data_IF_183710334990
#
_entry.id   IF_183710334990
#
_cell.length_a   1.000
_cell.length_b   1.000
_cell.length_c   1.000
_cell.angle_alpha   90.00
_cell.angle_beta   90.00
_cell.angle_gamma   90.00
#
_symmetry.space_group_name_H-M   'P 1'
#
loop_
_entity.id
_entity.type
_entity.pdbx_description
1 polymer ?
#
# COMPACT_ATOMS: atom_id res chain seq x y z
N UNK A 1 80.85 -50.62 45.17
CA UNK A 1 80.60 -50.72 43.36
C UNK A 1 79.37 -51.02 43.82
N UNK A 2 78.64 -51.70 44.08
CA UNK A 2 76.98 -52.05 43.98
C UNK A 2 76.09 -50.60 44.36
N UNK A 3 76.51 -49.72 45.45
CA UNK A 3 75.76 -49.00 46.17
C UNK A 3 75.67 -47.61 45.32
N UNK A 4 76.83 -47.18 43.91
CA UNK A 4 76.70 -46.27 43.48
C UNK A 4 75.80 -46.41 41.95
N UNK A 5 76.07 -47.76 41.58
CA UNK A 5 74.93 -48.38 40.74
C UNK A 5 73.90 -47.77 40.87
N UNK A 6 72.66 -48.14 41.91
CA UNK A 6 71.56 -48.27 42.24
C UNK A 6 70.73 -46.56 42.13
N UNK A 7 72.02 -46.05 42.60
CA UNK A 7 71.35 -44.07 42.79
C UNK A 7 71.39 -44.19 41.06
N UNK A 8 72.14 -44.34 40.37
CA UNK A 8 72.48 -43.72 38.92
C UNK A 8 71.36 -44.19 38.24
N UNK A 9 71.14 -45.21 38.46
CA UNK A 9 69.37 -46.35 37.92
C UNK A 9 68.23 -45.64 38.12
N UNK A 10 67.71 -44.70 39.45
CA UNK A 10 67.24 -43.84 40.18
C UNK A 10 67.01 -42.31 39.62
N UNK A 11 68.09 -42.20 39.35
CA UNK A 11 68.05 -40.73 39.15
C UNK A 11 67.72 -40.42 37.56
N UNK A 12 68.56 -41.36 36.46
CA UNK A 12 67.98 -42.14 35.57
C UNK A 12 66.45 -42.26 35.40
N UNK A 13 66.15 -42.50 36.08
CA UNK A 13 64.46 -43.15 35.73
C UNK A 13 64.00 -41.62 36.17
N UNK A 14 63.98 -41.03 37.04
CA UNK A 14 63.77 -40.16 37.66
C UNK A 14 63.42 -38.29 36.65
N UNK A 15 64.58 -38.12 36.06
CA UNK A 15 64.92 -37.64 34.81
C UNK A 15 64.09 -38.26 33.49
N UNK A 16 64.08 -39.31 32.74
CA UNK A 16 62.67 -40.33 32.67
C UNK A 16 61.46 -39.97 32.33
N UNK A 17 61.12 -39.62 34.07
CA UNK A 17 59.55 -39.98 34.34
C UNK A 17 59.32 -38.14 34.08
N UNK A 18 60.33 -37.31 34.43
CA UNK A 18 60.16 -35.89 34.17
C UNK A 18 59.95 -35.43 32.90
N UNK A 19 60.33 -36.56 32.02
CA UNK A 19 60.50 -35.94 30.70
C UNK A 19 58.77 -36.32 30.22
N UNK A 20 58.58 -37.75 30.56
CA UNK A 20 57.23 -38.21 29.93
C UNK A 20 56.43 -37.18 30.42
N UNK A 21 56.33 -36.63 32.12
CA UNK A 21 55.10 -35.89 32.22
C UNK A 21 54.63 -34.75 32.11
N UNK A 22 56.21 -33.70 31.35
CA UNK A 22 56.20 -32.53 30.45
C UNK A 22 55.67 -32.71 29.40
N UNK A 23 55.82 -34.01 28.51
CA UNK A 23 55.42 -34.65 27.21
C UNK A 23 53.76 -34.84 27.12
N UNK A 24 53.46 -35.16 28.39
CA UNK A 24 51.99 -36.12 28.42
C UNK A 24 51.06 -34.34 28.67
N UNK A 25 51.80 -33.58 29.57
CA UNK A 25 51.42 -32.27 29.56
C UNK A 25 51.36 -31.29 28.52
N UNK A 26 52.44 -30.93 27.81
CA UNK A 26 52.43 -30.76 26.41
C UNK A 26 50.91 -31.51 25.29
N UNK A 27 50.66 -32.62 25.31
CA UNK A 27 50.24 -33.44 24.44
C UNK A 27 48.80 -32.70 24.83
N UNK A 28 48.13 -32.99 26.21
CA UNK A 28 47.20 -32.39 26.80
C UNK A 28 46.75 -30.77 26.10
N UNK A 29 47.55 -29.88 26.64
CA UNK A 29 47.42 -29.09 26.20
C UNK A 29 47.41 -28.58 24.23
N UNK A 30 47.81 -29.17 23.85
CA UNK A 30 47.63 -29.47 22.43
C UNK A 30 46.11 -29.74 21.82
N UNK A 31 46.07 -30.78 22.71
CA UNK A 31 44.59 -31.54 22.38
C UNK A 31 43.41 -30.32 22.85
N UNK A 32 43.76 -29.28 24.03
CA UNK A 32 42.45 -28.35 24.36
C UNK A 32 42.52 -27.12 23.13
N UNK A 33 43.87 -27.00 22.24
CA UNK A 33 43.95 -25.84 21.97
C UNK A 33 43.00 -26.20 19.92
N UNK A 34 42.36 -26.86 19.76
CA UNK A 34 41.17 -26.73 19.19
C UNK A 34 40.15 -26.72 18.96
N UNK A 35 40.03 -25.22 19.36
CA UNK A 35 38.86 -24.60 19.40
C UNK A 35 37.96 -24.76 17.45
N UNK A 36 36.80 -25.34 17.64
CA UNK A 36 36.18 -25.51 16.32
C UNK A 36 35.70 -24.31 16.13
N UNK A 37 36.25 -23.90 14.86
CA UNK A 37 36.03 -22.48 14.33
C UNK A 37 34.09 -22.65 14.11
N UNK A 38 33.96 -21.62 14.79
CA UNK A 38 32.20 -21.24 14.71
C UNK A 38 31.93 -20.86 13.27
N UNK A 39 31.39 -21.71 12.31
CA UNK A 39 31.15 -21.41 11.46
C UNK A 39 30.01 -20.61 11.20
N UNK A 40 30.08 -19.04 10.14
CA UNK A 40 29.34 -17.92 9.64
C UNK A 40 29.12 -17.14 10.95
N UNK A 41 28.35 -16.27 10.80
CA UNK A 41 28.20 -14.91 11.98
C UNK A 41 26.79 -14.75 11.84
N UNK A 42 25.92 -14.97 13.11
CA UNK A 42 24.35 -14.44 12.90
C UNK A 42 24.12 -13.37 14.50
N UNK A 43 23.72 -12.15 13.82
CA UNK A 43 24.05 -10.65 14.87
C UNK A 43 22.98 -10.69 15.93
N UNK A 44 23.58 -10.41 16.38
CA UNK A 44 22.31 -9.66 17.49
C UNK A 44 21.49 -9.05 17.61
N UNK A 45 21.58 -8.11 16.50
CA UNK A 45 21.26 -6.67 16.60
C UNK A 45 20.13 -6.43 15.16
N UNK A 46 20.18 -7.51 14.26
CA UNK A 46 18.88 -7.63 13.04
C UNK A 46 18.10 -6.76 14.08
N UNK A 47 16.81 -6.33 12.59
CA UNK A 47 16.60 -5.63 12.88
C UNK A 47 15.48 -5.13 11.35
N UNK A 48 13.60 -4.50 11.31
CA UNK A 48 13.62 -3.71 10.47
C UNK A 48 14.06 -2.39 10.59
N UNK A 49 14.21 -1.45 9.23
CA UNK A 49 14.65 -0.02 9.38
C UNK A 49 13.57 0.62 10.22
N UNK A 50 12.05 0.40 9.80
CA UNK A 50 11.60 0.89 10.98
C UNK A 50 10.65 -0.39 11.52
N UNK A 51 10.52 -0.50 13.12
CA UNK A 51 10.20 -1.45 14.10
C UNK A 51 8.41 -1.06 14.09
N UNK A 52 8.26 -0.07 13.88
CA UNK A 52 6.74 -0.13 12.82
C UNK A 52 6.28 -0.50 11.46
N UNK A 53 5.47 -1.29 11.70
CA UNK A 53 5.10 -2.01 10.32
C UNK A 53 3.54 -1.08 9.87
N UNK A 54 3.04 -0.61 9.50
CA UNK A 54 1.87 0.07 9.13
C UNK A 54 1.02 -0.86 7.79
N UNK A 55 -0.22 -1.46 8.42
CA UNK A 55 -0.87 -2.05 7.15
C UNK A 55 -2.27 -0.59 7.27
N UNK A 56 -1.86 -0.31 6.50
CA UNK A 56 -3.56 0.43 5.84
C UNK A 56 -4.43 -0.54 4.95
N UNK A 57 -5.06 -0.83 6.12
CA UNK A 57 -6.46 -1.99 6.19
C UNK A 57 -6.74 -1.68 4.37
N UNK A 58 -7.24 -3.14 3.48
CA UNK A 58 -8.27 -2.92 2.24
C UNK A 58 -7.44 -2.19 1.41
N UNK A 59 -6.33 -1.73 1.41
CA UNK A 59 -5.27 -1.14 0.09
C UNK A 59 -5.17 -2.52 -0.52
N UNK A 60 -4.77 -2.92 -1.96
CA UNK A 60 -4.47 -4.06 -2.42
C UNK A 60 -2.97 -4.34 -2.81
N UNK A 61 -2.22 -4.03 -1.91
CA UNK A 61 -0.71 -4.48 -1.47
C UNK A 61 -0.39 -3.09 -0.37
N UNK A 62 0.06 -3.54 0.73
CA UNK A 62 1.40 -3.17 1.88
C UNK A 62 1.69 -3.55 1.81
N UNK A 63 3.61 -3.11 1.96
CA UNK A 63 4.51 -4.09 2.77
C UNK A 63 5.32 -3.65 2.85
N UNK A 64 6.15 -4.32 3.78
CA UNK A 64 7.17 -4.16 5.00
C UNK A 64 8.94 -4.07 4.03
N UNK A 65 9.62 -3.22 4.31
CA UNK A 65 10.90 -3.16 4.30
C UNK A 65 10.97 -4.62 4.64
N UNK A 66 12.09 -5.22 4.05
CA UNK A 66 13.28 -6.29 4.61
C UNK A 66 13.71 -6.29 6.12
N UNK A 67 13.98 -7.31 6.25
CA UNK A 67 14.86 -7.48 7.58
C UNK A 67 16.39 -6.98 7.19
N UNK A 68 17.03 -6.07 7.77
CA UNK A 68 18.69 -6.01 8.03
C UNK A 68 18.94 -7.05 8.99
N UNK A 69 20.11 -7.74 8.01
CA UNK A 69 20.65 -8.99 8.86
C UNK A 69 22.03 -8.12 9.42
N UNK A 70 22.56 -7.62 9.49
CA UNK A 70 23.35 -6.94 10.13
C UNK A 70 24.52 -7.26 10.34
N UNK A 71 25.03 -7.84 8.68
CA UNK A 71 25.96 -9.03 8.38
C UNK A 71 26.27 -9.83 8.83
N UNK A 72 25.28 -10.44 9.24
CA UNK A 72 24.86 -12.16 9.55
C UNK A 72 24.99 -12.86 8.27
N UNK A 73 26.12 -13.89 8.32
CA UNK A 73 25.60 -14.93 7.45
C UNK A 73 24.92 -15.82 6.39
N UNK A 74 24.82 -15.17 5.08
CA UNK A 74 23.63 -16.45 4.78
C UNK A 74 23.63 -17.27 4.00
N UNK A 75 22.85 -18.37 3.94
CA UNK A 75 21.39 -17.71 4.12
C UNK A 75 20.86 -17.82 5.07
N UNK A 76 19.73 -16.92 5.44
CA UNK A 76 19.02 -17.11 6.64
C UNK A 76 17.46 -17.14 6.27
N UNK A 77 17.16 -18.12 7.22
CA UNK A 77 15.66 -18.59 7.39
C UNK A 77 14.99 -17.52 7.98
N UNK A 78 14.33 -17.04 8.41
CA UNK A 78 13.22 -16.33 9.56
C UNK A 78 12.01 -16.77 9.45
N UNK A 79 11.43 -17.17 10.43
CA UNK A 79 9.94 -17.43 10.92
C UNK A 79 9.16 -16.31 11.87
N UNK A 80 8.13 -16.24 11.80
CA UNK A 80 7.30 -15.36 12.37
C UNK A 80 6.90 -16.23 13.65
N UNK A 81 6.79 -15.69 15.33
CA UNK A 81 6.44 -16.75 16.43
C UNK A 81 5.70 -15.70 17.10
N UNK A 82 4.61 -15.91 17.84
CA UNK A 82 4.02 -15.43 18.75
C UNK A 82 3.39 -14.15 18.35
N UNK A 83 2.51 -14.00 17.20
CA UNK A 83 1.99 -12.90 16.77
C UNK A 83 0.54 -12.67 17.54
N UNK A 84 0.87 -11.18 18.69
CA UNK A 84 0.44 -10.89 19.72
C UNK A 84 -0.30 -9.66 19.65
N UNK A 85 -1.26 -8.92 20.73
CA UNK A 85 -1.57 -8.10 20.71
C UNK A 85 -1.08 -7.08 21.81
N UNK A 86 -0.55 -6.24 21.61
CA UNK A 86 0.20 -5.60 22.89
C UNK A 86 -0.18 -5.88 24.29
N UNK A 87 -1.26 -5.89 24.72
CA UNK A 87 -1.82 -6.54 25.68
C UNK A 87 -1.31 -8.14 26.22
N UNK A 88 -0.93 -8.57 25.32
CA UNK A 88 -0.36 -9.92 25.26
C UNK A 88 -1.40 -11.05 24.61
N UNK A 89 -2.73 -10.34 24.51
CA UNK A 89 -3.44 -11.58 23.78
C UNK A 89 -3.29 -12.23 22.65
N UNK A 90 -3.28 -13.09 22.60
CA UNK A 90 -3.25 -13.95 21.02
C UNK A 90 -3.63 -13.01 19.52
N UNK A 91 -3.08 -13.08 18.81
CA UNK A 91 -3.36 -12.19 17.33
C UNK A 91 -4.91 -12.85 17.03
N UNK A 92 -6.24 -11.68 16.58
CA UNK A 92 -7.38 -12.69 16.49
C UNK A 92 -6.84 -13.14 15.10
N UNK A 93 -7.88 -14.21 15.04
CA UNK A 93 -7.97 -15.41 13.59
C UNK A 93 -8.13 -14.78 12.70
N UNK A 94 -8.72 -13.49 12.23
CA UNK A 94 -8.73 -13.27 11.16
C UNK A 94 -6.88 -12.82 10.44
N UNK A 95 -6.64 -12.57 10.99
CA UNK A 95 -4.70 -12.41 10.48
C UNK A 95 -4.80 -14.33 9.82
N UNK A 96 -5.45 -15.23 10.30
CA UNK A 96 -5.24 -16.50 9.33
C UNK A 96 -6.07 -16.86 8.85
N UNK A 97 -7.49 -16.41 8.77
CA UNK A 97 -8.29 -16.71 8.25
C UNK A 97 -8.81 -16.31 6.61
N UNK A 98 -8.59 -17.21 5.25
CA UNK A 98 -8.54 -17.35 4.21
C UNK A 98 -9.70 -16.03 3.64
N UNK A 99 -9.60 -15.35 3.09
CA UNK A 99 -10.53 -14.46 2.46
C UNK A 99 -10.52 -14.45 0.74
N UNK A 100 -11.93 -14.07 -0.01
CA UNK A 100 -11.94 -14.38 -1.30
C UNK A 100 -11.06 -13.09 -1.77
N UNK A 101 -9.94 -12.79 -2.47
CA UNK A 101 -9.74 -11.75 -2.61
C UNK A 101 -9.52 -11.73 -4.34
N UNK A 102 -9.82 -10.93 -5.08
CA UNK A 102 -9.64 -10.52 -6.67
C UNK A 102 -8.26 -9.94 -7.07
N UNK A 103 -6.86 -10.60 -7.32
CA UNK A 103 -5.79 -10.00 -7.82
C UNK A 103 -5.71 -10.59 -8.68
N UNK A 104 -4.15 -9.68 -9.07
CA UNK A 104 -3.36 -10.66 -10.63
C UNK A 104 -2.93 -11.94 -10.41
N UNK A 105 -2.80 -12.50 -11.05
CA UNK A 105 -2.11 -13.85 -11.30
C UNK A 105 -0.64 -14.05 -11.85
N UNK A 106 0.32 -14.79 -10.53
CA UNK A 106 1.46 -14.18 -10.32
C UNK A 106 2.60 -13.84 -11.85
N UNK A 107 3.12 -13.22 -12.08
CA UNK A 107 4.24 -12.76 -13.21
C UNK A 107 2.66 -11.66 -14.03
N UNK A 108 1.62 -11.83 -13.76
CA UNK A 108 0.52 -10.92 -14.42
C UNK A 108 0.33 -9.41 -13.60
N UNK A 109 0.35 -8.43 -14.91
CA UNK A 109 0.17 -6.63 -14.05
C UNK A 109 -0.21 -6.19 -14.95
N UNK A 110 -1.08 -5.16 -15.15
CA UNK A 110 -2.31 -4.18 -16.19
C UNK A 110 -1.09 -3.89 -16.17
N UNK A 111 -1.43 -3.07 -18.00
CA UNK A 111 -1.20 -2.53 -19.19
C UNK A 111 -1.88 -1.53 -19.66
N UNK A 112 -1.89 -0.09 -19.42
CA UNK A 112 -2.20 0.98 -20.47
C UNK A 112 -2.56 0.43 -21.62
N UNK A 113 -1.64 -0.36 -22.18
CA UNK A 113 -1.82 -0.06 -23.55
C UNK A 113 -2.35 -1.53 -24.37
N UNK A 114 -2.45 -2.63 -23.22
CA UNK A 114 -2.85 -3.80 -24.02
C UNK A 114 -4.11 -4.35 -23.36
N UNK A 115 -4.95 -3.63 -22.00
CA UNK A 115 -5.91 -4.16 -21.62
C UNK A 115 -7.03 -2.87 -21.59
N UNK A 116 -7.27 -2.85 -22.42
CA UNK A 116 -8.68 -2.10 -23.17
C UNK A 116 -9.66 -2.38 -22.47
N UNK A 117 -9.72 -3.32 -23.00
CA UNK A 117 -11.37 -4.34 -22.12
C UNK A 117 -11.92 -4.73 -20.71
N UNK A 118 -12.80 -4.92 -20.43
CA UNK A 118 -13.09 -5.88 -19.07
C UNK A 118 -12.40 -7.30 -18.93
N UNK A 119 -12.88 -7.74 -20.16
CA UNK A 119 -12.28 -9.11 -20.99
C UNK A 119 -10.93 -9.91 -20.91
N UNK A 120 -10.06 -8.41 -21.17
CA UNK A 120 -8.57 -8.86 -21.42
C UNK A 120 -8.20 -8.66 -19.90
N UNK A 121 -8.50 -6.98 -19.27
CA UNK A 121 -8.38 -7.43 -17.93
C UNK A 121 -8.61 -8.32 -16.80
N UNK A 122 -9.71 -8.99 -17.19
CA UNK A 122 -9.81 -10.50 -16.53
C UNK A 122 -9.04 -11.83 -16.84
N UNK A 123 -8.53 -11.72 -18.08
CA UNK A 123 -7.82 -12.80 -18.18
C UNK A 123 -6.76 -12.62 -17.61
N UNK A 124 -6.28 -12.02 -17.07
CA UNK A 124 -5.21 -11.45 -15.60
C UNK A 124 -5.28 -11.41 -14.68
N UNK A 125 -6.38 -11.30 -14.46
CA UNK A 125 -6.92 -12.25 -12.57
C UNK A 125 -7.79 -13.06 -12.33
N UNK A 126 -7.51 -13.09 -11.13
CA UNK A 126 -8.18 -14.82 -10.46
C UNK A 126 -8.33 -13.79 -8.78
N UNK A 127 -9.60 -15.06 -8.67
CA UNK A 127 -10.14 -14.84 -7.39
C UNK A 127 -9.59 -15.75 -6.87
N UNK A 128 -8.50 -15.42 -5.64
CA UNK A 128 -7.79 -16.29 -4.54
C UNK A 128 -8.36 -16.33 -3.47
N UNK A 129 -8.19 -17.15 -2.89
CA UNK A 129 -8.56 -17.32 -1.52
C UNK A 129 -7.31 -17.82 -0.65
N UNK A 130 -6.95 -16.65 0.26
CA UNK A 130 -5.73 -16.33 0.74
C UNK A 130 -5.49 -15.62 1.90
N UNK A 131 -4.80 -15.99 3.13
CA UNK A 131 -4.99 -15.03 4.30
C UNK A 131 -4.75 -13.68 4.02
N UNK A 132 -5.12 -12.57 4.73
CA UNK A 132 -4.58 -11.03 4.37
C UNK A 132 -3.63 -10.66 4.79
N UNK A 133 -2.30 -11.69 5.84
CA UNK A 133 -1.08 -11.21 5.75
C UNK A 133 -0.82 -12.43 5.24
N UNK A 134 0.98 -12.63 4.65
CA UNK A 134 1.66 -13.27 3.99
C UNK A 134 3.21 -13.00 4.74
N UNK A 135 4.13 -13.48 5.20
CA UNK A 135 5.27 -13.35 5.98
C UNK A 135 6.47 -14.36 4.86
N UNK A 136 6.97 -13.25 4.62
CA UNK A 136 8.68 -14.26 3.66
C UNK A 136 9.45 -14.62 4.10
N UNK A 137 9.77 -15.88 4.44
CA UNK A 137 10.96 -16.61 5.19
C UNK A 137 11.85 -16.21 5.03
N UNK A 138 12.29 -15.77 3.46
CA UNK A 138 13.50 -15.39 3.27
C UNK A 138 14.40 -13.72 3.02
N UNK A 139 13.39 -12.76 2.98
CA UNK A 139 13.56 -11.61 3.43
C UNK A 139 12.92 -11.38 4.72
N UNK A 140 12.27 -12.00 5.56
CA UNK A 140 11.45 -11.21 6.38
C UNK A 140 10.40 -10.07 6.59
N UNK A 141 10.35 -9.99 4.97
CA UNK A 141 9.08 -8.55 4.25
C UNK A 141 8.24 -9.58 5.16
N UNK A 142 6.80 -8.57 5.12
CA UNK A 142 5.29 -8.80 5.67
C UNK A 142 4.82 -8.22 4.75
N UNK A 143 3.52 -8.59 3.81
CA UNK A 143 2.69 -8.49 2.57
C UNK A 143 1.20 -8.67 3.24
N UNK A 144 0.66 -7.29 3.35
CA UNK A 144 -1.31 -7.09 3.03
C UNK A 144 -1.50 -6.98 2.13
N UNK A 145 -2.84 -8.07 1.57
CA UNK A 145 -3.55 -7.78 0.84
C UNK A 145 -5.06 -7.09 1.43
N UNK A 146 -6.09 -7.11 0.16
CA UNK A 146 -7.02 -6.20 0.45
C UNK A 146 -8.36 -6.98 1.59
N UNK A 147 -7.94 -8.45 1.90
CA UNK A 147 -8.50 -9.44 3.19
C UNK A 147 -7.76 -8.63 4.29
N UNK A 148 -7.01 -7.89 4.75
CA UNK A 148 -6.37 -7.03 5.86
C UNK A 148 -7.45 -5.98 6.43
N UNK A 149 -8.93 -5.84 5.58
CA UNK A 149 -10.28 -4.80 5.95
C UNK A 149 -10.90 -5.16 7.19
N UNK A 150 -10.39 -7.28 6.89
CA UNK A 150 -11.22 -7.82 8.39
C UNK A 150 -10.20 -8.35 9.61
N UNK A 151 -9.27 -7.52 9.53
CA UNK A 151 -8.22 -7.17 10.42
C UNK A 151 -8.26 -6.55 11.69
N UNK A 152 -8.92 -6.75 13.11
CA UNK A 152 -9.03 -5.34 13.58
C UNK A 152 -8.08 -4.49 13.90
N UNK A 153 -8.84 -3.18 14.42
CA UNK A 153 -7.86 -2.61 14.49
C UNK A 153 -6.83 -2.31 15.33
N UNK A 154 -5.50 -2.36 15.91
CA UNK A 154 -4.90 -2.17 16.63
C UNK A 154 -3.10 -2.47 16.61
N UNK A 155 -2.53 -2.66 17.79
CA UNK A 155 -1.03 -2.57 17.39
C UNK A 155 -0.89 -4.39 17.91
N UNK A 156 -0.03 -5.13 17.01
CA UNK A 156 0.45 -6.92 17.25
C UNK A 156 2.01 -6.31 17.08
N UNK A 157 2.19 -7.02 18.00
CA UNK A 157 3.77 -7.32 18.35
C UNK A 157 3.83 -8.82 17.70
N UNK A 158 5.12 -9.09 17.74
CA UNK A 158 5.60 -10.33 17.26
C UNK A 158 7.05 -10.85 17.01
N UNK A 159 7.62 -12.13 17.61
CA UNK A 159 8.54 -12.56 17.77
C UNK A 159 9.40 -12.89 16.66
N UNK A 160 10.77 -12.84 16.42
CA UNK A 160 11.22 -13.51 15.11
C UNK A 160 11.98 -15.01 15.65
N UNK A 161 12.23 -15.74 14.92
CA UNK A 161 13.49 -16.64 14.99
C UNK A 161 13.61 -16.82 13.46
N UNK A 162 15.36 -16.81 13.67
CA UNK A 162 16.44 -16.37 12.59
C UNK A 162 16.93 -17.93 12.49
N UNK A 163 17.24 -18.48 11.53
CA UNK A 163 18.03 -19.39 11.82
C UNK A 163 19.59 -19.49 10.20
N UNK A 164 20.48 -19.85 10.58
CA UNK A 164 21.42 -19.71 9.46
C UNK A 164 22.69 -20.49 9.77
N UNK A 165 23.70 -20.99 9.13
CA UNK A 165 24.69 -21.75 9.56
C UNK A 165 25.56 -21.88 10.77
N UNK A 166 25.26 -20.54 11.68
CA UNK A 166 25.55 -20.50 12.48
C UNK A 166 24.64 -20.67 14.15
N UNK A 167 23.15 -21.07 13.42
CA UNK A 167 22.54 -21.19 14.60
C UNK A 167 21.47 -21.10 14.51
N UNK A 168 20.26 -20.93 15.01
CA UNK A 168 19.18 -20.73 15.56
C UNK A 168 18.87 -19.57 16.92
N UNK A 169 18.60 -18.03 16.13
CA UNK A 169 18.24 -17.21 17.67
C UNK A 169 16.78 -16.55 17.42
N UNK A 170 16.13 -15.86 18.65
CA UNK A 170 14.38 -16.00 18.57
C UNK A 170 15.08 -14.31 19.36
N UNK A 171 14.47 -13.50 18.69
CA UNK A 171 14.28 -12.30 18.52
C UNK A 171 12.83 -11.38 19.36
N UNK A 172 12.52 -11.65 20.44
CA UNK A 172 11.61 -11.46 21.49
C UNK A 172 11.08 -9.80 20.89
N UNK A 173 9.50 -9.56 20.99
CA UNK A 173 9.28 -8.13 20.45
C UNK A 173 10.19 -7.66 19.20
N UNK A 174 10.32 -8.13 18.51
CA UNK A 174 11.17 -7.88 16.91
C UNK A 174 10.20 -7.01 16.42
N UNK A 175 9.38 -6.66 16.05
CA UNK A 175 8.55 -5.67 15.15
C UNK A 175 7.11 -5.39 15.67
N UNK A 176 6.47 -4.29 15.38
CA UNK A 176 4.94 -3.97 15.90
C UNK A 176 4.63 -3.94 14.56
N UNK A 177 3.19 -4.43 14.17
CA UNK A 177 2.07 -3.93 13.70
C UNK A 177 0.96 -3.60 13.53
N UNK A 178 0.92 -2.13 13.12
CA UNK A 178 -0.39 -1.30 13.59
C UNK A 178 -1.04 -1.58 12.10
N UNK A 179 -2.10 -2.39 12.49
CA UNK A 179 -3.34 -1.87 11.65
C UNK A 179 -4.35 -1.06 11.99
N UNK A 180 -4.37 -0.21 10.84
CA UNK A 180 -4.97 1.29 10.74
C UNK A 180 -5.39 1.53 9.34
N UNK A 181 -6.59 2.15 9.64
CA UNK A 181 -7.36 2.66 8.70
C UNK A 181 -7.01 3.56 7.95
N UNK A 182 -6.87 3.50 6.33
CA UNK A 182 -5.75 4.39 5.66
C UNK A 182 -6.96 5.68 5.00
N UNK A 183 -6.71 7.16 5.61
CA UNK A 183 -6.62 8.21 5.84
C UNK A 183 -7.16 8.64 4.11
N UNK A 184 -8.33 9.60 4.42
CA UNK A 184 -8.77 10.32 3.08
C UNK A 184 -7.12 10.78 2.04
N UNK A 185 -6.22 11.00 2.44
CA UNK A 185 -5.19 11.15 1.70
C UNK A 185 -4.27 10.09 1.04
N UNK A 186 -4.23 9.08 1.57
CA UNK A 186 -3.60 7.67 0.74
C UNK A 186 -4.32 7.02 -0.01
N UNK A 187 -5.86 7.55 -0.29
CA UNK A 187 -6.69 7.14 -1.29
C UNK A 187 -6.94 8.10 -2.12
N UNK A 188 -7.32 9.58 -1.92
CA UNK A 188 -7.71 10.44 -2.73
C UNK A 188 -6.43 11.59 -2.94
N UNK A 189 -6.32 11.90 -3.92
CA UNK A 189 -5.71 13.41 -3.82
C UNK A 189 -6.74 14.58 -5.06
N UNK A 190 -6.60 15.33 -4.52
CA UNK A 190 -7.55 16.77 -5.00
C UNK A 190 -6.13 17.42 -5.98
N UNK A 191 -6.43 17.53 -6.95
CA UNK A 191 -5.31 18.27 -8.21
C UNK A 191 -5.74 19.71 -8.39
N UNK A 192 -7.82 19.45 -8.73
CA UNK A 192 -8.17 21.09 -9.05
C UNK A 192 -9.59 21.13 -8.34
N UNK A 193 -10.13 22.25 -8.44
CA UNK A 193 -11.43 22.39 -8.14
C UNK A 193 -11.99 24.08 -8.48
N UNK A 194 -11.70 24.51 -9.47
CA UNK A 194 -11.88 25.48 -10.06
C UNK A 194 -13.38 25.84 -10.52
N UNK A 195 -13.83 26.94 -11.15
CA UNK A 195 -15.30 27.73 -11.44
C UNK A 195 -14.79 29.03 -12.13
N UNK A 196 -15.51 28.81 -13.00
CA UNK A 196 -15.68 30.49 -13.57
C UNK A 196 -16.46 30.53 -13.74
N UNK A 197 -17.79 31.87 -14.04
CA UNK A 197 -19.04 32.40 -15.09
C UNK A 197 -19.10 32.70 -16.68
N UNK A 198 -19.23 31.96 -17.28
CA UNK A 198 -19.03 33.04 -18.84
C UNK A 198 -20.46 32.99 -19.15
N UNK A 199 -20.55 34.43 -19.34
CA UNK A 199 -21.65 35.15 -19.79
C UNK A 199 -21.65 34.51 -21.14
N UNK A 200 -23.02 34.27 -21.56
CA UNK A 200 -23.83 33.29 -22.87
C UNK A 200 -23.14 34.09 -24.25
N UNK A 201 -23.80 35.58 -23.81
CA UNK A 201 -23.81 36.22 -25.59
C UNK A 201 -22.07 36.72 -25.80
N UNK A 202 -21.60 37.12 -24.87
CA UNK A 202 -20.28 37.90 -24.75
C UNK A 202 -19.04 36.71 -24.87
N UNK A 203 -18.88 35.69 -24.10
CA UNK A 203 -17.90 34.64 -24.25
C UNK A 203 -17.07 34.92 -22.76
N UNK A 204 -16.99 35.86 -22.30
CA UNK A 204 -15.97 36.96 -21.07
C UNK A 204 -16.35 35.62 -20.00
N UNK A 205 -14.93 35.51 -19.61
CA UNK A 205 -14.99 34.64 -18.24
C UNK A 205 -14.86 35.62 -17.26
N UNK A 206 -15.36 35.38 -16.60
CA UNK A 206 -14.82 36.09 -14.46
C UNK A 206 -15.73 35.01 -13.62
N UNK A 207 -14.49 35.52 -12.77
CA UNK A 207 -14.46 34.79 -11.78
C UNK A 207 -15.72 34.27 -10.50
N UNK A 208 -16.00 33.12 -10.04
CA UNK A 208 -17.42 33.40 -8.44
C UNK A 208 -16.12 32.64 -8.06
N UNK A 209 -17.38 31.90 -6.67
CA UNK A 209 -16.64 31.00 -6.15
C UNK A 209 -16.44 29.70 -6.57
N UNK A 210 -15.34 28.75 -6.05
CA UNK A 210 -14.65 27.32 -6.16
C UNK A 210 -15.51 26.66 -5.74
N UNK A 211 -15.93 25.58 -6.67
CA UNK A 211 -16.50 24.67 -5.60
C UNK A 211 -15.80 24.20 -4.26
N UNK A 212 -16.61 23.07 -3.71
CA UNK A 212 -15.76 22.52 -2.81
C UNK A 212 -15.98 20.44 -3.24
N UNK A 213 -14.89 19.99 -3.69
CA UNK A 213 -14.62 18.49 -3.88
C UNK A 213 -14.71 17.79 -2.77
N UNK A 214 -15.34 16.85 -2.68
CA UNK A 214 -15.91 15.58 -1.27
C UNK A 214 -15.29 14.29 -1.76
N UNK A 215 -14.80 13.91 -1.37
CA UNK A 215 -14.56 12.31 -1.55
C UNK A 215 -15.64 11.18 -0.23
N UNK A 216 -16.14 10.54 -0.23
CA UNK A 216 -16.64 9.80 0.63
C UNK A 216 -16.06 7.56 -0.27
N UNK A 217 -15.70 6.98 0.77
CA UNK A 217 -15.87 5.80 0.43
C UNK A 217 -17.42 4.71 0.89
N UNK A 218 -17.87 4.50 0.08
CA UNK A 218 -19.14 3.92 0.72
C UNK A 218 -19.00 2.57 0.61
N UNK A 219 -18.21 1.71 -0.13
CA UNK A 219 -17.95 0.22 0.07
C UNK A 219 -16.19 0.11 0.03
N UNK A 220 -15.97 -1.19 0.46
CA UNK A 220 -14.91 -1.41 -0.35
C UNK A 220 -14.25 -2.59 -1.35
N UNK A 221 -15.60 -2.92 -2.06
CA UNK A 221 -16.37 -3.99 -2.90
C UNK A 221 -16.39 -2.61 -4.00
N UNK A 222 -16.37 -3.43 -4.89
CA UNK A 222 -16.45 -2.96 -6.38
C UNK A 222 -15.05 -1.82 -6.55
N UNK A 223 -15.31 -0.96 -8.24
CA UNK A 223 -14.37 -0.44 -8.86
C UNK A 223 -14.88 0.79 -9.05
N UNK A 224 -16.32 1.47 -8.46
CA UNK A 224 -16.79 2.01 -9.06
C UNK A 224 -16.96 3.61 -8.70
N UNK A 225 -17.08 4.62 -9.48
CA UNK A 225 -17.33 5.75 -8.97
C UNK A 225 -18.84 6.39 -9.08
N UNK A 226 -19.08 7.27 -8.64
CA UNK A 226 -20.45 7.76 -7.88
C UNK A 226 -19.71 9.64 -8.36
N UNK A 227 -20.07 10.40 -9.29
CA UNK A 227 -19.72 12.10 -9.22
C UNK A 227 -20.72 12.49 -9.46
N UNK A 228 -21.32 13.46 -8.88
CA UNK A 228 -22.44 14.19 -8.41
C UNK A 228 -21.43 15.69 -8.50
N UNK A 229 -22.36 16.39 -8.96
CA UNK A 229 -22.15 17.78 -9.35
C UNK A 229 -23.43 18.72 -8.82
N UNK A 230 -23.22 19.19 -7.72
CA UNK A 230 -24.72 19.41 -6.84
C UNK A 230 -24.82 21.09 -6.92
N UNK A 231 -25.49 21.80 -6.30
CA UNK A 231 -25.53 23.20 -6.30
C UNK A 231 -25.43 23.61 -4.54
N UNK A 232 -25.52 24.78 -4.19
CA UNK A 232 -24.85 25.08 -2.94
C UNK A 232 -25.62 24.76 -1.77
N UNK A 233 -26.67 24.16 -2.14
CA UNK A 233 -27.68 23.78 -1.28
C UNK A 233 -27.68 21.84 -1.05
N UNK A 234 -26.74 21.64 -1.93
CA UNK A 234 -26.77 19.74 -2.08
C UNK A 234 -28.19 19.25 -3.40
N UNK A 235 -28.59 19.95 -3.88
CA UNK A 235 -29.38 19.97 -5.07
C UNK A 235 -28.63 18.92 -6.00
N UNK A 236 -28.58 18.06 -6.76
CA UNK A 236 -27.75 17.40 -7.83
C UNK A 236 -28.12 18.11 -9.14
N UNK A 237 -27.67 19.04 -9.99
CA UNK A 237 -28.11 18.70 -11.56
C UNK A 237 -28.35 17.77 -11.96
N UNK A 238 -28.95 17.31 -12.98
CA UNK A 238 -29.38 16.25 -13.86
C UNK A 238 -28.88 16.29 -15.15
N UNK A 239 -27.55 15.18 -15.28
CA UNK A 239 -26.63 15.38 -16.03
C UNK A 239 -27.49 14.38 -17.18
N UNK A 240 -28.06 13.30 -17.10
CA UNK A 240 -29.16 13.18 -18.14
C UNK A 240 -30.44 14.14 -18.64
N UNK A 241 -30.51 14.74 -18.06
CA UNK A 241 -31.61 15.73 -18.90
C UNK A 241 -30.53 17.03 -19.37
N UNK A 242 -29.41 16.61 -19.44
CA UNK A 242 -28.08 18.06 -20.16
C UNK A 242 -28.15 19.01 -18.91
N UNK A 243 -28.05 18.73 -18.09
CA UNK A 243 -27.84 20.09 -17.03
C UNK A 243 -26.36 20.33 -17.16
N UNK A 244 -25.65 19.17 -17.31
CA UNK A 244 -24.04 19.19 -17.00
C UNK A 244 -23.95 18.77 -18.84
N UNK A 245 -23.23 19.31 -19.66
CA UNK A 245 -22.54 19.53 -20.85
C UNK A 245 -21.15 19.48 -20.87
N UNK A 246 -20.67 18.48 -21.83
CA UNK A 246 -19.45 19.19 -22.48
C UNK A 246 -19.06 20.78 -22.69
N UNK A 247 -17.63 20.89 -22.04
CA UNK A 247 -16.99 22.08 -22.59
C UNK A 247 -16.31 22.28 -23.68
N UNK A 248 -16.75 21.93 -24.58
CA UNK A 248 -16.62 22.24 -25.76
C UNK A 248 -15.35 21.02 -26.37
N UNK A 249 -14.21 20.86 -26.55
CA UNK A 249 -12.90 20.19 -26.78
C UNK A 249 -12.14 19.68 -25.37
N UNK A 250 -12.56 20.40 -24.76
CA UNK A 250 -11.88 19.76 -22.81
C UNK A 250 -12.08 18.45 -22.62
N UNK A 251 -11.69 17.65 -22.16
CA UNK A 251 -11.44 16.71 -21.21
C UNK A 251 -13.00 16.70 -19.94
N UNK A 252 -13.46 15.49 -20.30
CA UNK A 252 -14.53 15.16 -19.12
C UNK A 252 -14.43 14.15 -18.37
N UNK A 253 -15.01 13.35 -17.69
CA UNK A 253 -15.00 12.74 -17.23
C UNK A 253 -14.85 11.16 -18.02
N UNK A 254 -16.00 11.16 -18.96
CA UNK A 254 -15.45 10.47 -19.66
C UNK A 254 -14.28 9.65 -20.37
N UNK A 255 -13.78 10.98 -20.33
CA UNK A 255 -12.26 10.84 -21.07
C UNK A 255 -11.23 9.90 -20.38
N UNK A 256 -11.53 9.53 -19.05
CA UNK A 256 -11.02 8.59 -18.34
C UNK A 256 -11.87 7.39 -18.05
N UNK A 257 -12.67 6.86 -18.47
CA UNK A 257 -13.88 5.94 -18.55
C UNK A 257 -13.60 4.74 -19.33
N UNK A 258 -11.75 3.99 -19.07
CA UNK A 258 -11.61 3.35 -20.43
C UNK A 258 -12.25 1.69 -20.52
N UNK A 259 -12.86 1.21 -19.20
CA UNK A 259 -13.65 -0.22 -19.54
C UNK A 259 -14.82 -0.04 -19.47
N UNK A 260 -15.40 1.18 -19.30
CA UNK A 260 -16.95 1.14 -19.27
C UNK A 260 -17.51 2.38 -19.90
N UNK A 261 -18.52 2.92 -20.50
CA UNK A 261 -19.04 3.82 -20.65
C UNK A 261 -19.52 4.48 -19.50
N UNK A 262 -19.38 5.60 -19.23
CA UNK A 262 -20.04 6.31 -18.50
C UNK A 262 -21.74 6.49 -18.25
N UNK A 263 -22.24 6.27 -16.98
CA UNK A 263 -23.59 6.06 -17.08
C UNK A 263 -24.11 7.33 -16.79
N UNK A 264 -24.82 8.19 -17.26
CA UNK A 264 -25.58 9.26 -17.32
C UNK A 264 -27.08 9.21 -16.22
N UNK A 265 -27.13 9.23 -14.71
CA UNK A 265 -28.63 9.53 -14.16
C UNK A 265 -29.19 10.66 -14.01
N UNK A 266 -30.48 10.76 -13.31
CA UNK A 266 -30.86 11.99 -12.87
C UNK A 266 -29.72 12.60 -11.77
N UNK A 267 -29.11 12.13 -11.33
CA UNK A 267 -28.04 12.82 -10.36
C UNK A 267 -27.40 12.45 -10.33
N UNK A 268 -26.18 12.02 -11.20
CA UNK A 268 -24.74 12.12 -10.75
C UNK A 268 -24.44 10.84 -12.46
N UNK A 269 -23.32 10.57 -13.07
CA UNK A 269 -22.31 10.38 -13.38
C UNK A 269 -21.64 9.43 -13.48
N UNK A 270 -21.60 7.79 -13.38
CA UNK A 270 -21.38 6.31 -12.96
C UNK A 270 -20.29 5.93 -13.79
N UNK A 271 -19.13 5.60 -13.06
CA UNK A 271 -17.96 4.79 -13.77
C UNK A 271 -17.78 3.61 -13.18
N UNK A 272 -17.37 2.58 -14.23
CA UNK A 272 -17.19 1.24 -13.06
C UNK A 272 -15.17 1.27 -13.95
N UNK A 273 -14.06 1.80 -12.90
CA UNK A 273 -13.29 1.82 -13.76
C UNK A 273 -12.23 0.58 -13.36
N UNK A 274 -12.45 -0.35 -12.77
CA UNK A 274 -12.26 -1.65 -12.87
C UNK A 274 -10.59 -1.53 -12.45
N UNK A 275 -9.88 -1.00 -12.32
CA UNK A 275 -8.56 -0.73 -11.88
C UNK A 275 -8.50 0.06 -11.01
N UNK A 276 -7.77 0.66 -9.93
CA UNK A 276 -6.97 1.70 -9.87
C UNK A 276 -5.58 1.68 -10.24
N UNK A 277 -4.92 3.11 -9.97
CA UNK A 277 -5.61 4.41 -9.70
C UNK A 277 -6.82 4.95 -10.70
N UNK A 278 -7.09 5.74 -9.98
CA UNK A 278 -8.30 6.43 -11.67
C UNK A 278 -8.19 7.93 -11.31
N UNK A 279 -7.70 8.66 -12.49
CA UNK A 279 -7.59 8.22 -13.95
C UNK A 279 -6.35 7.31 -13.81
N UNK A 280 -6.41 6.25 -15.03
CA UNK A 280 -5.51 5.45 -15.14
C UNK A 280 -3.71 6.17 -15.70
N UNK A 281 -4.49 7.54 -16.50
CA UNK A 281 -3.30 8.00 -17.52
C UNK A 281 -3.47 9.99 -17.44
N UNK A 282 -2.63 10.42 -17.04
CA UNK A 282 -2.84 11.97 -17.92
C UNK A 282 -3.78 11.93 -19.51
N UNK A 283 -4.23 12.66 -19.61
CA UNK A 283 -4.95 13.05 -20.77
C UNK A 283 -4.21 14.29 -21.58
N UNK A 284 -3.79 13.56 -22.46
CA UNK A 284 -2.78 14.55 -23.49
C UNK A 284 -3.21 14.24 -24.72
N UNK A 285 -3.58 15.31 -25.17
CA UNK A 285 -3.68 15.21 -26.64
C UNK A 285 -2.35 15.77 -27.46
N UNK A 286 -2.15 16.16 -28.95
CA UNK A 286 -1.22 16.36 -29.72
C UNK A 286 -0.70 17.85 -29.32
N UNK A 287 -1.54 18.75 -29.34
CA UNK A 287 -1.19 20.18 -28.79
C UNK A 287 -1.39 20.61 -27.19
N UNK A 288 -1.84 19.72 -26.04
CA UNK A 288 -1.67 19.84 -24.79
C UNK A 288 -1.65 18.93 -24.14
N UNK A 289 -1.48 19.05 -22.46
CA UNK A 289 -0.92 17.83 -21.48
C UNK A 289 -2.29 18.77 -20.42
N UNK A 290 -3.86 18.47 -20.50
CA UNK A 290 -4.68 17.94 -19.92
C UNK A 290 -4.09 18.10 -17.98
N UNK A 291 -3.62 17.11 -17.79
CA UNK A 291 -3.27 16.27 -16.62
C UNK A 291 -4.57 15.37 -16.37
N UNK A 292 -4.84 15.49 -15.21
CA UNK A 292 -6.42 14.50 -15.25
C UNK A 292 -7.71 15.65 -14.84
N UNK A 293 -7.48 17.15 -15.66
CA UNK A 293 -8.27 17.79 -15.36
C UNK A 293 -9.82 17.59 -16.19
N UNK A 294 -10.64 17.68 -15.46
CA UNK A 294 -12.29 17.36 -16.01
C UNK A 294 -13.01 18.49 -16.10
N UNK A 295 -13.67 18.76 -17.07
CA UNK A 295 -14.31 20.31 -17.48
C UNK A 295 -15.80 19.78 -18.03
N UNK A 296 -16.96 20.86 -17.27
CA UNK A 296 -18.03 20.95 -17.74
C UNK A 296 -18.53 22.10 -18.08
N UNK A 297 -19.74 22.34 -18.32
CA UNK A 297 -20.62 23.45 -18.67
C UNK A 297 -21.84 22.98 -17.81
N UNK A 298 -22.45 23.77 -17.13
CA UNK A 298 -24.10 23.79 -16.78
C UNK A 298 -24.52 25.34 -17.34
N UNK A 299 -25.55 24.99 -18.31
CA UNK A 299 -25.82 26.49 -19.35
C UNK A 299 -26.83 27.21 -18.17
N UNK A 300 -26.71 28.04 -18.17
CA UNK A 300 -26.94 29.69 -17.69
C UNK A 300 -28.86 29.29 -17.53
N UNK A 301 -29.95 28.56 -18.18
CA UNK A 301 -31.20 27.99 -18.01
C UNK A 301 -31.41 27.22 -17.03
N UNK A 302 -30.16 26.65 -16.27
CA UNK A 302 -30.30 25.71 -15.62
C UNK A 302 -29.84 25.99 -13.80
N UNK A 303 -28.93 27.24 -13.75
CA UNK A 303 -27.92 27.89 -12.62
C UNK A 303 -28.47 29.25 -12.89
N UNK A 304 -28.27 29.85 -11.66
CA UNK A 304 -28.60 30.65 -11.11
C UNK A 304 -26.90 31.22 -10.03
N UNK A 305 -26.23 32.08 -10.80
CA UNK A 305 -24.77 32.05 -9.85
C UNK A 305 -25.10 33.62 -9.21
N UNK A 306 -25.02 33.62 -7.35
CA UNK A 306 -25.06 34.57 -6.59
C UNK A 306 -24.52 35.71 -6.88
N UNK A 307 -25.08 36.85 -7.24
CA UNK A 307 -24.69 38.11 -7.27
C UNK A 307 -24.45 38.22 -8.95
N UNK A 308 -24.98 37.31 -10.05
CA UNK A 308 -25.40 37.55 -11.41
C UNK A 308 -26.67 37.51 -11.53
N UNK A 309 -26.49 38.48 -13.08
CA UNK A 309 -27.60 38.20 -13.83
C UNK A 309 -28.34 36.98 -13.92
N UNK A 310 -29.15 36.62 -13.38
CA UNK A 310 -29.75 35.02 -13.63
C UNK A 310 -30.19 35.15 -15.48
N UNK A 311 -29.62 34.09 -16.25
CA UNK A 311 -29.97 33.02 -17.70
C UNK A 311 -28.67 33.65 -18.31
N UNK A 312 -27.72 34.61 -17.79
CA UNK A 312 -26.74 35.19 -18.39
C UNK A 312 -25.65 34.61 -18.72
N UNK A 313 -25.28 33.86 -17.20
CA UNK A 313 -24.27 33.45 -17.09
C UNK A 313 -23.82 31.96 -17.28
N UNK A 314 -23.31 30.88 -17.97
CA UNK A 314 -23.51 29.23 -17.60
C UNK A 314 -22.00 29.14 -16.23
N UNK A 315 -22.21 28.00 -16.07
CA UNK A 315 -21.52 27.86 -14.79
C UNK A 315 -20.17 27.04 -15.33
N UNK A 316 -19.16 26.96 -15.59
CA UNK A 316 -18.06 26.39 -15.85
C UNK A 316 -17.00 25.86 -15.01
N UNK A 317 -17.65 24.36 -13.81
CA UNK A 317 -16.69 23.97 -13.32
C UNK A 317 -15.28 23.43 -14.08
N UNK A 318 -14.19 23.24 -13.33
CA UNK A 318 -13.11 22.70 -13.67
C UNK A 318 -12.41 21.63 -12.21
N UNK A 319 -12.37 20.48 -12.47
CA UNK A 319 -11.81 19.41 -11.45
C UNK A 319 -10.48 18.42 -11.53
N UNK A 320 -9.76 18.17 -11.00
CA UNK A 320 -8.96 16.65 -11.12
C UNK A 320 -8.87 16.35 -9.83
N UNK A 321 -8.82 14.81 -9.84
CA UNK A 321 -8.19 14.27 -8.77
C UNK A 321 -7.91 12.86 -9.29
N UNK A 322 -7.24 12.58 -8.02
CA UNK A 322 -6.74 11.17 -8.11
C UNK A 322 -7.49 9.55 -7.40
N UNK A 323 -7.96 8.61 -7.88
CA UNK A 323 -8.50 7.76 -6.74
C UNK A 323 -7.28 6.76 -6.45
N UNK A 324 -6.93 6.32 -5.62
CA UNK A 324 -5.28 5.45 -5.42
C UNK A 324 -5.86 3.79 -5.04
N UNK A 325 -7.30 3.83 -4.78
CA UNK A 325 -7.58 2.43 -4.42
C UNK A 325 -9.19 2.09 -5.06
N UNK A 326 -9.19 0.46 -5.21
CA UNK A 326 -10.56 0.63 -5.11
C UNK A 326 -11.33 0.23 -4.59
N UNK A 327 -12.93 -0.06 -5.06
CA UNK A 327 -14.06 0.46 -4.18
C UNK A 327 -14.81 1.07 -4.54
N UNK A 328 -16.19 1.53 -3.71
CA UNK A 328 -17.25 2.42 -4.52
C UNK A 328 -17.06 3.85 -3.93
N UNK A 329 -17.20 4.74 -3.84
CA UNK A 329 -17.26 5.77 -4.03
C UNK A 329 -18.41 6.90 -4.36
N UNK A 330 -17.97 7.55 -3.43
CA UNK A 330 -19.54 9.21 -4.17
C UNK A 330 -18.16 10.58 -3.96
N UNK A 331 -18.09 10.88 -5.04
CA UNK A 331 -17.60 12.12 -5.30
C UNK A 331 -18.37 13.02 -5.61
N UNK A 332 -18.50 14.38 -4.85
CA UNK A 332 -19.30 15.65 -4.84
C UNK A 332 -18.51 17.10 -5.18
N UNK A 333 -18.43 17.27 -6.11
CA UNK A 333 -17.93 18.58 -6.65
C UNK A 333 -19.82 19.82 -6.13
N UNK A 334 -19.67 20.25 -4.88
CA UNK A 334 -20.51 20.73 -4.51
C UNK A 334 -19.91 22.47 -4.77
N UNK A 335 -21.00 23.40 -6.25
CA UNK A 335 -20.86 24.74 -6.38
C UNK A 335 -21.52 25.50 -4.99
N UNK A 336 -20.72 26.48 -4.59
CA UNK A 336 -20.56 27.02 -3.33
C UNK A 336 -21.60 28.29 -3.84
N UNK A 337 -21.65 28.89 -4.56
CA UNK A 337 -22.79 30.32 -5.19
C UNK A 337 -23.48 29.95 -6.18
N UNK A 338 -23.73 28.65 -6.54
CA UNK A 338 -24.72 28.25 -7.74
C UNK A 338 -25.96 28.00 -7.18
N UNK A 339 -27.20 28.05 -7.58
CA UNK A 339 -28.76 27.44 -7.22
C UNK A 339 -28.75 27.36 -8.87
N UNK A 340 -29.26 25.82 -8.80
CA UNK A 340 -30.18 24.51 -9.44
C UNK A 340 -31.49 25.30 -9.82
N UNK A 341 -31.77 25.83 -10.91
CA UNK A 341 -33.02 26.27 -11.47
C UNK A 341 -33.42 25.72 -12.41
N UNK A 342 -35.25 25.29 -11.93
CA UNK A 342 -35.49 24.11 -12.90
C UNK A 342 -35.75 24.93 -14.60
#
# INVERSE_FOLDING_TARGET
>A
MRTYIITILLQTRYYTMRKIIYFLLVLIITGMACKKIQEGFLSDTMRYIDKNIYCLRGLPLVQSQRIDIDGSTPPITFDMQNLRHENGDPAPKEFFSEYEVLMFKPGMTFDIKTDTTVAELNKKREKRTVTPMEFNPVSGQISFNRGSVNIPLGKYIFDLQATNVNGTKLFPSFGTINIVDPLPEDIFLQEDNVSNAFHDVTGVATAHKNPKLTFTKVSNDGARIILKISDKNGKPFNPKAGEIIRRGDRPTFENYARFTPVQFTDTAMICDFEVAPFPLAKYITPTTDWGHLIYYRIPSRFATIDGFTPGLYSVNPRFAFTLKMEGTYIIELRLTDVTRTN
#
